data_IF_969165310893
#
_entry.id   IF_969165310893
#
_cell.length_a   1.000
_cell.length_b   1.000
_cell.length_c   1.000
_cell.angle_alpha   90.00
_cell.angle_beta   90.00
_cell.angle_gamma   90.00
#
_symmetry.space_group_name_H-M   'P 1'
#
loop_
_entity.id
_entity.type
_entity.pdbx_description
1 polymer ?
#
# COMPACT_ATOMS: atom_id res chain seq x y z
N UNK A 1 -2.40 -24.15 -10.52
CA UNK A 1 -0.74 -24.13 -9.89
C UNK A 1 -1.53 -23.14 -9.05
N UNK A 2 -1.33 -22.79 -7.87
CA UNK A 2 -1.68 -22.04 -6.84
C UNK A 2 -1.25 -20.55 -7.06
N UNK A 3 -1.84 -19.80 -7.92
CA UNK A 3 -1.60 -18.45 -7.79
C UNK A 3 -1.84 -17.96 -6.49
N UNK A 4 -1.00 -18.19 -5.40
CA UNK A 4 -1.01 -18.00 -4.32
C UNK A 4 -1.26 -15.99 -4.41
N UNK A 5 -1.82 -15.46 -4.08
CA UNK A 5 -2.95 -14.04 -3.99
C UNK A 5 -1.72 -13.65 -3.05
N UNK A 6 -0.90 -13.26 -3.86
CA UNK A 6 0.27 -12.14 -2.72
C UNK A 6 -0.44 -10.96 -2.88
N UNK A 7 -1.29 -10.78 -1.71
CA UNK A 7 -1.97 -9.65 -0.90
C UNK A 7 -0.89 -8.65 -1.21
N UNK A 8 -1.05 -7.57 -2.55
CA UNK A 8 -0.41 -6.49 -3.03
C UNK A 8 -0.56 -5.48 -1.65
N UNK A 9 0.68 -5.22 -1.14
CA UNK A 9 0.75 -3.97 -0.37
C UNK A 9 0.86 -2.14 -1.00
N UNK A 10 -0.25 -1.53 -0.63
CA UNK A 10 -0.82 -0.63 -1.15
C UNK A 10 -0.05 0.72 0.46
N UNK A 11 0.42 1.56 -0.19
CA UNK A 11 0.77 2.69 1.05
C UNK A 11 -0.30 3.61 1.32
N UNK A 12 -0.63 3.94 2.41
CA UNK A 12 -1.68 4.44 3.45
C UNK A 12 -1.63 5.97 2.64
N UNK A 13 -1.03 6.43 2.10
CA UNK A 13 -0.72 7.89 2.00
C UNK A 13 -1.23 8.02 0.31
N UNK A 14 0.10 7.68 -0.33
CA UNK A 14 -0.03 7.87 -2.01
C UNK A 14 -0.18 6.93 -2.71
N UNK A 15 -0.82 5.64 -2.15
CA UNK A 15 -1.37 4.32 -3.19
C UNK A 15 -0.21 3.65 -3.82
N UNK A 16 1.22 4.22 -3.63
CA UNK A 16 1.94 3.38 -4.35
C UNK A 16 1.85 1.59 -3.84
N UNK A 17 2.09 0.98 -4.58
CA UNK A 17 1.92 -0.88 -4.38
C UNK A 17 3.43 -1.47 -4.47
N UNK A 18 3.47 -2.74 -4.36
CA UNK A 18 4.84 -3.80 -4.75
C UNK A 18 5.12 -3.59 -6.26
N UNK A 19 4.23 -3.26 -7.23
CA UNK A 19 4.33 -3.23 -8.74
C UNK A 19 4.67 -2.02 -9.07
N UNK A 20 4.01 -0.75 -8.57
CA UNK A 20 4.46 0.93 -8.80
C UNK A 20 4.66 1.46 -7.79
N UNK A 21 5.94 1.85 -7.78
CA UNK A 21 6.42 2.69 -6.73
C UNK A 21 6.63 4.24 -7.21
N UNK A 22 6.65 5.09 -6.20
CA UNK A 22 6.16 6.42 -6.36
C UNK A 22 7.09 6.94 -7.73
N UNK A 23 6.82 8.44 -8.62
CA UNK A 23 7.70 9.04 -9.69
C UNK A 23 9.18 9.15 -9.68
N UNK A 24 9.46 9.18 -7.94
CA UNK A 24 11.15 9.02 -8.20
C UNK A 24 11.58 7.61 -7.36
N UNK A 25 10.97 6.51 -7.76
CA UNK A 25 11.36 5.35 -6.51
C UNK A 25 11.25 5.35 -5.09
N UNK A 26 10.15 4.27 -4.57
CA UNK A 26 10.57 4.43 -2.99
C UNK A 26 10.37 2.83 -2.60
N UNK A 27 11.03 3.20 -1.31
CA UNK A 27 10.91 1.60 -0.77
C UNK A 27 10.06 1.36 0.60
N UNK A 28 9.61 0.56 1.14
CA UNK A 28 8.70 -0.14 2.40
C UNK A 28 9.49 0.47 3.59
N UNK A 29 8.90 1.56 4.69
CA UNK A 29 9.80 1.77 5.56
C UNK A 29 9.25 0.66 6.78
N UNK A 30 7.38 0.79 6.33
CA UNK A 30 6.93 -0.11 6.92
C UNK A 30 5.90 -0.85 5.97
N UNK A 31 5.02 -1.90 6.60
CA UNK A 31 4.63 -3.20 5.58
C UNK A 31 4.03 -4.30 6.44
N UNK A 32 2.42 -4.49 6.50
CA UNK A 32 2.04 -5.22 7.07
C UNK A 32 1.33 -5.81 5.70
N UNK A 33 1.60 -6.72 5.31
CA UNK A 33 1.25 -7.57 4.11
C UNK A 33 0.33 -8.53 4.81
N UNK A 34 -0.09 -8.50 5.94
CA UNK A 34 -1.46 -9.38 6.66
C UNK A 34 -2.41 -8.63 6.48
N UNK A 35 -2.49 -6.88 6.01
CA UNK A 35 -3.33 -6.30 5.60
C UNK A 35 -3.27 -5.73 4.45
N UNK A 36 -2.59 -6.02 3.64
CA UNK A 36 -2.24 -5.42 1.82
C UNK A 36 -2.07 -3.66 2.47
N UNK A 37 -1.56 -3.11 3.23
CA UNK A 37 -1.02 -2.12 3.89
C UNK A 37 0.55 -1.70 3.91
N UNK A 38 1.13 -0.71 3.64
CA UNK A 38 1.41 0.06 3.79
C UNK A 38 2.29 1.34 4.46
N UNK A 39 3.63 1.45 4.12
CA UNK A 39 4.09 3.05 4.33
C UNK A 39 5.69 3.00 3.57
N UNK A 40 5.73 3.46 2.60
CA UNK A 40 6.57 3.89 1.33
C UNK A 40 7.80 4.89 2.25
N UNK A 41 8.60 5.17 1.58
CA UNK A 41 10.07 6.31 2.27
C UNK A 41 9.44 7.49 2.10
N UNK A 42 8.68 7.96 0.60
CA UNK A 42 7.99 9.03 0.20
C UNK A 42 7.21 9.90 1.22
N UNK A 43 6.23 8.52 1.99
CA UNK A 43 5.32 8.90 2.86
C UNK A 43 6.06 8.88 4.32
N UNK A 44 6.91 9.14 4.65
CA UNK A 44 7.86 8.57 5.84
C UNK A 44 6.81 9.90 7.19
N UNK A 45 6.31 10.85 6.36
CA UNK A 45 4.93 11.41 7.84
C UNK A 45 4.41 10.37 8.41
N UNK A 46 3.63 9.23 7.58
CA UNK A 46 2.85 8.74 8.28
C UNK A 46 3.63 7.57 8.93
N UNK A 47 4.73 7.42 9.08
CA UNK A 47 5.61 6.18 9.51
C UNK A 47 4.87 6.33 11.04
N UNK A 48 5.15 7.70 11.81
CA UNK A 48 5.17 7.90 13.36
C UNK A 48 3.64 7.79 13.38
N UNK A 49 2.67 8.05 12.92
CA UNK A 49 1.64 7.36 13.09
C UNK A 49 1.05 5.60 12.83
N UNK A 50 1.61 5.25 12.13
CA UNK A 50 1.44 3.38 11.93
C UNK A 50 2.18 2.97 12.64
N UNK A 51 3.39 3.19 13.25
CA UNK A 51 3.67 2.87 14.51
C UNK A 51 3.18 2.80 15.65
N UNK A 52 2.23 4.26 16.13
CA UNK A 52 1.10 4.18 17.04
C UNK A 52 -0.09 3.48 16.85
N UNK A 53 -0.20 2.58 15.79
CA UNK A 53 -0.76 1.40 15.22
C UNK A 53 -2.03 2.09 14.01
N UNK A 54 -1.54 3.38 14.10
CA UNK A 54 -3.07 4.16 12.75
C UNK A 54 -2.92 3.26 11.67
N UNK A 55 -3.89 2.42 11.03
CA UNK A 55 -3.82 2.21 9.95
C UNK A 55 -4.55 3.11 8.73
N UNK A 56 -5.05 4.07 8.91
CA UNK A 56 -6.23 4.82 8.28
C UNK A 56 -5.53 5.02 6.77
N UNK A 57 -6.16 4.50 5.62
CA UNK A 57 -6.09 4.82 4.35
C UNK A 57 -6.56 6.33 4.13
N UNK A 58 -5.77 6.85 3.28
CA UNK A 58 -6.34 7.61 1.74
C UNK A 58 -7.51 7.04 1.16
N UNK A 59 -8.67 8.40 1.04
CA UNK A 59 -9.38 8.03 -0.09
C UNK A 59 -8.51 7.51 -1.08
N UNK A 60 -7.41 8.20 -1.86
CA UNK A 60 -6.64 8.02 -3.15
C UNK A 60 -6.15 7.11 -2.91
N UNK A 61 -5.77 6.35 -1.81
CA UNK A 61 -4.60 4.78 -1.80
C UNK A 61 -6.39 3.70 -1.54
N UNK A 62 -7.36 3.98 -1.03
CA UNK A 62 -8.62 3.18 -1.02
C UNK A 62 -9.03 2.87 -2.03
N UNK A 63 -9.02 4.08 -3.24
CA UNK A 63 -9.73 3.59 -4.65
C UNK A 63 -8.63 3.01 -5.24
N UNK A 64 -6.68 3.29 -5.25
CA UNK A 64 -5.84 2.41 -5.61
C UNK A 64 -6.35 0.84 -5.37
N UNK A 65 -6.43 0.54 -4.03
CA UNK A 65 -6.77 -0.60 -3.40
C UNK A 65 -8.00 -1.28 -4.53
N UNK A 66 -8.85 -0.75 -4.40
CA UNK A 66 -10.68 -1.08 -4.67
C UNK A 66 -10.64 -1.18 -6.61
N UNK A 67 -9.76 -0.31 -7.47
CA UNK A 67 -9.12 -0.84 -8.56
C UNK A 67 -8.59 -1.74 -9.31
N UNK A 68 -7.76 -2.56 -8.25
CA UNK A 68 -6.79 -3.25 -8.30
C UNK A 68 -8.39 -5.09 -8.71
N UNK A 69 -9.51 -4.70 -8.34
CA UNK A 69 -10.45 -5.42 -8.91
C UNK A 69 -11.36 -5.43 -9.82
N UNK A 70 -11.16 -4.29 -10.85
CA UNK A 70 -11.76 -4.19 -11.69
C UNK A 70 -12.02 -4.73 -13.07
N UNK A 71 -10.66 -5.85 -13.27
CA UNK A 71 -10.01 -6.86 -14.34
C UNK A 71 -10.92 -7.99 -14.55
N UNK A 72 -12.32 -8.26 -14.07
CA UNK A 72 -12.60 -9.75 -13.73
C UNK A 72 -14.13 -9.85 -14.63
N UNK A 73 -13.83 -9.52 -16.20
CA UNK A 73 -15.16 -9.93 -17.26
C UNK A 73 -14.95 -10.96 -18.03
#
# INVERSE_FOLDING_TARGET
MLDTDVEVSFCIECGCDDWHACPGGCSWLRVDRAAGLGVCSECASRVADWDRGDRTCTEESQMAQDMAWEGGQ
#
